data_IF_577157825683
#
_entry.id   IF_577157825683
#
_cell.length_a   1.000
_cell.length_b   1.000
_cell.length_c   1.000
_cell.angle_alpha   90.00
_cell.angle_beta   90.00
_cell.angle_gamma   90.00
#
_symmetry.space_group_name_H-M   'P 1'
#
loop_
_entity.id
_entity.type
_entity.pdbx_description
1 polymer ?
#
# COMPACT_ATOMS: atom_id res chain seq x y z
N UNK A 1 2.98 5.62 14.52
CA UNK A 1 1.84 6.81 15.19
C UNK A 1 1.30 5.45 16.39
N UNK A 2 1.32 5.57 17.26
CA UNK A 2 0.62 5.29 18.30
C UNK A 2 -0.53 5.90 19.45
N UNK A 3 -1.03 6.51 18.28
CA UNK A 3 -2.50 6.86 18.47
C UNK A 3 -3.58 5.83 18.13
N UNK A 4 -3.67 5.23 18.94
CA UNK A 4 -5.02 3.85 18.51
C UNK A 4 -6.60 4.62 18.45
N UNK A 5 -6.65 5.23 17.01
CA UNK A 5 -7.83 5.70 16.45
C UNK A 5 -9.15 4.64 17.15
N UNK A 6 -9.76 5.35 17.42
CA UNK A 6 -11.63 4.45 17.41
C UNK A 6 -12.52 4.98 16.47
N UNK A 7 -11.47 5.11 15.06
CA UNK A 7 -12.79 5.40 13.84
C UNK A 7 -13.24 4.70 13.65
N UNK A 8 -13.02 3.30 13.79
CA UNK A 8 -14.16 2.50 13.53
C UNK A 8 -14.54 1.86 14.45
N UNK A 9 -14.64 2.12 15.89
CA UNK A 9 -15.29 1.51 16.86
C UNK A 9 -16.24 0.76 16.75
N UNK A 10 -17.36 -0.39 16.93
CA UNK A 10 -18.69 -0.85 16.88
C UNK A 10 -18.93 -1.08 15.45
N UNK A 11 -17.29 -0.80 14.68
CA UNK A 11 -17.87 -1.80 13.26
C UNK A 11 -17.31 -3.19 13.55
N UNK A 12 -18.29 -3.83 13.06
CA UNK A 12 -17.89 -5.44 12.40
C UNK A 12 -17.62 -5.70 11.24
N UNK A 13 -16.49 -6.06 10.92
CA UNK A 13 -16.11 -6.85 9.56
C UNK A 13 -15.51 -8.15 9.71
N UNK A 14 -16.44 -9.18 8.33
CA UNK A 14 -15.96 -10.32 8.31
C UNK A 14 -15.25 -9.99 6.87
N UNK A 15 -13.79 -10.87 6.61
CA UNK A 15 -12.68 -11.10 5.90
C UNK A 15 -13.04 -12.50 5.35
N UNK A 16 -13.23 -12.37 4.14
CA UNK A 16 -13.01 -13.84 3.51
C UNK A 16 -11.39 -13.35 2.27
N UNK A 17 -10.73 -12.56 2.20
CA UNK A 17 -9.73 -12.01 1.93
C UNK A 17 -8.79 -12.61 2.17
N UNK A 18 -7.69 -13.71 1.30
CA UNK A 18 -6.86 -14.74 1.81
C UNK A 18 -5.45 -13.85 0.69
N UNK A 19 -4.87 -13.99 1.74
CA UNK A 19 -3.25 -13.28 1.15
C UNK A 19 -3.28 -11.96 1.02
N UNK A 20 -2.50 -11.31 1.12
CA UNK A 20 -2.14 -9.63 0.81
C UNK A 20 -3.03 -9.50 -0.59
N UNK A 21 -3.72 -8.47 -0.26
CA UNK A 21 -3.80 -7.38 0.79
C UNK A 21 -4.50 -7.07 1.70
N UNK A 22 -6.01 -8.27 1.64
CA UNK A 22 -6.69 -8.43 2.45
C UNK A 22 -6.64 -8.60 3.74
N UNK A 23 -5.46 -9.41 4.69
CA UNK A 23 -5.43 -9.12 6.03
C UNK A 23 -4.38 -8.05 6.26
N UNK A 24 -3.92 -7.32 5.56
CA UNK A 24 -3.45 -5.94 5.79
C UNK A 24 -4.38 -4.98 6.03
N UNK A 25 -5.05 -4.83 5.43
CA UNK A 25 -6.18 -3.92 5.14
C UNK A 25 -7.00 -4.12 6.38
N UNK A 26 -7.00 -5.57 6.95
CA UNK A 26 -8.09 -6.02 7.79
C UNK A 26 -7.25 -5.97 9.13
N UNK A 27 -6.08 -5.83 9.57
CA UNK A 27 -4.93 -4.96 10.64
C UNK A 27 -4.80 -3.76 10.49
N UNK A 28 -5.08 -3.11 9.68
CA UNK A 28 -5.40 -1.52 9.57
C UNK A 28 -6.72 -1.27 10.54
N UNK A 29 -7.85 -1.57 9.94
CA UNK A 29 -9.20 -1.73 10.44
C UNK A 29 -8.67 -2.12 12.47
N UNK A 30 -8.91 -3.48 12.60
CA UNK A 30 -8.30 -3.55 13.83
C UNK A 30 -7.78 -2.68 14.24
N UNK A 31 -6.50 -2.23 14.16
CA UNK A 31 -6.09 -0.84 15.00
C UNK A 31 -6.64 0.08 14.88
N UNK A 32 -7.67 0.53 13.42
CA UNK A 32 -8.95 1.37 14.16
C UNK A 32 -9.74 1.31 14.59
N UNK A 33 -9.58 0.21 15.46
CA UNK A 33 -10.99 0.14 16.48
C UNK A 33 -12.04 -1.08 16.14
N UNK A 34 -12.03 -1.38 14.99
CA UNK A 34 -12.91 -2.41 14.55
C UNK A 34 -12.83 -3.82 15.06
N UNK A 35 -14.28 -4.32 15.02
CA UNK A 35 -14.15 -6.05 15.38
C UNK A 35 -13.90 -6.70 14.31
N UNK A 36 -12.80 -7.00 14.00
CA UNK A 36 -12.51 -7.94 12.61
C UNK A 36 -12.74 -9.97 13.05
N UNK A 37 -13.17 -10.36 12.05
CA UNK A 37 -13.18 -11.89 11.85
C UNK A 37 -12.91 -12.06 10.44
N UNK A 38 -12.43 -13.33 10.49
CA UNK A 38 -11.61 -14.14 9.20
C UNK A 38 -12.53 -15.68 9.27
N UNK A 39 -13.18 -15.64 7.66
CA UNK A 39 -13.62 -17.12 7.66
C UNK A 39 -12.24 -17.57 6.05
N UNK A 40 -11.80 -18.63 6.83
CA UNK A 40 -10.98 -19.38 5.84
C UNK A 40 -11.51 -20.32 4.90
N UNK A 41 -11.12 -20.71 4.23
CA UNK A 41 -11.57 -22.12 3.08
C UNK A 41 -10.72 -23.70 4.16
N UNK A 42 -11.09 -24.72 4.68
CA UNK A 42 -10.26 -25.95 5.00
C UNK A 42 -8.98 -25.93 4.53
N UNK A 43 -8.65 -25.12 3.20
CA UNK A 43 -6.79 -25.14 3.17
C UNK A 43 -6.33 -24.29 3.82
N UNK A 44 -6.76 -23.30 4.54
CA UNK A 44 -6.38 -21.84 5.42
C UNK A 44 -6.25 -21.03 4.48
N UNK A 45 -5.69 -19.83 4.74
CA UNK A 45 -4.69 -19.03 3.99
C UNK A 45 -3.40 -19.21 3.63
N UNK A 46 -2.77 -19.25 2.25
CA UNK A 46 -1.83 -19.50 1.97
C UNK A 46 -0.57 -18.61 2.44
N UNK A 47 -0.72 -17.23 2.93
CA UNK A 47 0.43 -16.88 3.75
C UNK A 47 0.57 -17.56 5.10
N UNK A 48 -0.49 -18.65 5.62
CA UNK A 48 -0.15 -19.15 7.30
C UNK A 48 0.80 -20.43 6.27
N UNK A 49 1.54 -20.60 5.01
CA UNK A 49 1.95 -22.09 4.61
C UNK A 49 3.36 -21.14 4.36
N UNK A 50 3.47 -20.01 3.64
CA UNK A 50 4.90 -20.06 2.53
C UNK A 50 5.53 -18.70 4.14
N UNK A 51 4.67 -18.28 4.95
CA UNK A 51 5.48 -17.22 6.47
C UNK A 51 4.72 -17.01 7.29
N UNK A 52 4.54 -18.59 7.97
CA UNK A 52 3.50 -18.02 9.40
C UNK A 52 3.71 -17.06 10.38
N UNK A 53 5.12 -16.66 10.48
CA UNK A 53 5.53 -15.11 11.17
C UNK A 53 4.79 -14.05 10.66
N UNK A 54 4.57 -14.03 9.81
CA UNK A 54 3.84 -12.69 8.74
C UNK A 54 2.57 -12.77 8.88
N UNK A 55 1.61 -14.28 8.75
CA UNK A 55 0.18 -14.13 9.06
C UNK A 55 -0.17 -14.20 10.38
N UNK A 56 0.85 -14.38 11.58
CA UNK A 56 0.71 -14.66 12.88
C UNK A 56 0.72 -12.65 13.32
N UNK A 57 1.20 -11.74 12.77
CA UNK A 57 1.34 -10.88 13.00
C UNK A 57 -0.13 -10.00 12.49
N UNK A 58 -0.30 -10.13 10.75
CA UNK A 58 -1.60 -9.83 10.45
C UNK A 58 -2.77 -10.28 10.95
N UNK A 59 -2.78 -11.00 11.92
CA UNK A 59 -3.86 -12.09 12.46
C UNK A 59 -3.93 -11.54 14.13
N UNK A 60 -2.65 -10.85 14.28
CA UNK A 60 -3.10 -10.74 16.07
C UNK A 60 -4.55 -10.07 16.34
N UNK A 61 -5.34 -10.74 17.40
CA UNK A 61 -6.50 -10.21 18.22
C UNK A 61 -7.62 -9.74 16.60
N UNK A 62 -7.46 -11.08 15.75
CA UNK A 62 -8.28 -11.28 14.21
C UNK A 62 -8.79 -12.83 15.04
N UNK A 63 -10.10 -12.82 15.05
CA UNK A 63 -11.16 -14.04 14.98
C UNK A 63 -11.22 -15.00 13.64
N UNK A 64 -9.89 -15.60 14.07
CA UNK A 64 -10.02 -16.95 12.21
C UNK A 64 -10.71 -18.08 13.11
N UNK A 65 -11.73 -18.15 11.41
CA UNK A 65 -12.66 -20.09 11.75
C UNK A 65 -12.52 -20.40 10.43
N UNK A 66 -12.97 -21.82 9.88
CA UNK A 66 -12.72 -22.19 8.95
C UNK A 66 -14.56 -22.61 8.20
N UNK A 67 -14.93 -22.69 6.91
CA UNK A 67 -15.96 -23.29 6.01
C UNK A 67 -15.21 -23.08 5.16
N UNK A 68 -15.89 -24.25 4.04
CA UNK A 68 -16.30 -24.32 2.95
C UNK A 68 -17.24 -23.84 2.24
N UNK A 69 -16.96 -22.85 1.58
CA UNK A 69 -18.05 -22.15 1.31
C UNK A 69 -18.70 -22.46 0.31
N UNK A 70 -18.63 -24.22 -0.75
CA UNK A 70 -19.08 -24.60 -1.56
C UNK A 70 -20.23 -25.90 -0.97
N UNK A 71 -20.54 -25.63 0.20
CA UNK A 71 -21.03 -27.07 0.73
C UNK A 71 -22.01 -26.08 1.53
N UNK A 72 -23.63 -26.63 1.80
CA UNK A 72 -24.72 -25.68 2.80
C UNK A 72 -23.99 -25.40 3.70
N UNK A 73 -23.34 -26.76 4.65
CA UNK A 73 -22.84 -26.07 6.23
C UNK A 73 -21.72 -24.98 6.03
N UNK A 74 -21.17 -24.77 4.42
CA UNK A 74 -19.91 -23.31 4.85
C UNK A 74 -20.58 -22.19 4.43
N UNK A 75 -22.37 -22.11 3.76
CA UNK A 75 -23.02 -21.49 3.19
C UNK A 75 -23.56 -20.53 4.47
N UNK A 76 -24.57 -21.80 5.42
CA UNK A 76 -25.00 -21.49 6.58
C UNK A 76 -24.27 -20.30 7.47
N UNK A 77 -22.46 -21.45 7.97
CA UNK A 77 -21.58 -20.64 8.66
C UNK A 77 -21.45 -18.97 8.02
N UNK A 78 -21.17 -19.26 6.63
CA UNK A 78 -21.58 -17.71 6.09
C UNK A 78 -22.37 -16.77 6.15
N UNK A 79 -23.16 -17.32 6.41
CA UNK A 79 -24.58 -16.64 6.84
C UNK A 79 -25.11 -15.36 7.46
N UNK A 80 -24.54 -16.84 8.39
CA UNK A 80 -24.73 -16.23 10.39
C UNK A 80 -23.68 -15.53 10.33
N UNK A 81 -22.09 -15.48 10.02
CA UNK A 81 -21.59 -14.65 10.24
C UNK A 81 -21.67 -13.03 9.55
N UNK A 82 -22.56 -13.19 8.65
CA UNK A 82 -22.85 -12.09 7.68
C UNK A 82 -24.11 -11.19 8.52
N UNK A 83 -25.17 -12.17 9.26
CA UNK A 83 -26.13 -11.30 9.82
C UNK A 83 -26.01 -10.80 11.04
N UNK A 84 -24.20 -10.32 11.28
CA UNK A 84 -23.50 -9.46 12.26
C UNK A 84 -22.36 -8.90 11.56
N UNK A 85 -22.49 -8.42 10.03
CA UNK A 85 -21.49 -7.83 10.04
C UNK A 85 -21.91 -6.72 9.10
N UNK A 86 -21.03 -5.85 9.48
CA UNK A 86 -21.41 -3.93 8.33
C UNK A 86 -20.35 -4.21 7.42
N UNK A 87 -19.75 -4.28 7.68
CA UNK A 87 -18.01 -4.54 5.91
C UNK A 87 -17.85 -6.26 5.75
N UNK A 88 -18.06 -6.54 4.32
CA UNK A 88 -17.56 -7.74 3.99
C UNK A 88 -16.47 -7.15 3.25
N UNK A 89 -15.04 -7.84 3.82
CA UNK A 89 -13.74 -7.71 2.65
C UNK A 89 -13.82 -8.98 2.09
N UNK A 90 -13.80 -9.20 0.36
CA UNK A 90 -13.34 -10.30 -0.14
C UNK A 90 -12.35 -9.92 -1.14
N UNK A 91 -11.74 -10.77 -1.69
CA UNK A 91 -10.66 -11.02 -2.52
C UNK A 91 -10.68 -11.52 -3.67
N UNK A 92 -11.81 -11.92 -4.03
CA UNK A 92 -11.79 -13.26 -5.08
C UNK A 92 -12.32 -11.89 -6.47
N UNK A 93 -12.00 -13.13 -7.78
CA UNK A 93 -11.87 -13.37 -9.22
C UNK A 93 -13.44 -12.67 -9.58
N UNK A 94 -14.41 -11.98 -9.68
CA UNK A 94 -15.55 -11.75 -10.42
C UNK A 94 -15.94 -13.15 -10.69
N UNK A 95 -15.89 -13.79 -11.81
CA UNK A 95 -15.87 -15.11 -12.25
C UNK A 95 -16.33 -16.44 -11.27
N UNK A 96 -15.71 -15.95 -9.87
CA UNK A 96 -16.34 -16.85 -8.84
C UNK A 96 -17.10 -16.81 -7.75
N UNK A 97 -17.72 -15.69 -7.80
CA UNK A 97 -18.22 -14.68 -7.15
C UNK A 97 -19.88 -16.23 -7.02
N UNK A 98 -20.52 -16.00 -8.03
CA UNK A 98 -21.79 -16.85 -8.17
C UNK A 98 -21.60 -18.04 -7.49
N UNK A 99 -20.47 -18.84 -7.82
CA UNK A 99 -20.35 -20.25 -7.44
C UNK A 99 -19.91 -20.32 -5.42
N UNK A 100 -19.77 -18.98 -5.26
CA UNK A 100 -19.10 -18.91 -3.76
C UNK A 100 -20.65 -18.07 -3.10
N UNK A 101 -21.80 -17.77 -3.72
CA UNK A 101 -23.17 -17.31 -3.25
C UNK A 101 -22.07 -15.76 -2.64
N UNK A 102 -21.48 -14.97 -3.36
CA UNK A 102 -21.08 -13.94 -2.91
C UNK A 102 -21.45 -12.71 -3.83
N UNK A 103 -22.09 -12.68 -4.51
CA UNK A 103 -22.91 -12.15 -6.02
C UNK A 103 -23.49 -10.30 -4.96
N UNK A 104 -22.71 -9.60 -5.15
CA UNK A 104 -23.34 -8.34 -4.46
C UNK A 104 -24.58 -8.43 -4.35
N UNK A 105 -25.88 -7.86 -5.82
CA UNK A 105 -27.07 -8.24 -5.67
C UNK A 105 -27.58 -8.87 -4.82
N UNK A 106 -27.77 -10.10 -4.56
CA UNK A 106 -27.93 -11.47 -3.58
C UNK A 106 -27.58 -11.02 -2.24
N UNK A 107 -26.37 -10.84 -2.00
CA UNK A 107 -25.83 -10.41 -0.50
C UNK A 107 -26.71 -9.12 -0.02
N UNK A 108 -26.91 -8.37 -0.85
CA UNK A 108 -27.91 -7.17 -0.44
C UNK A 108 -28.94 -6.83 -0.62
N UNK A 109 -29.54 -7.82 -1.20
CA UNK A 109 -31.04 -7.92 -0.95
C UNK A 109 -31.44 -8.64 0.40
N UNK A 110 -30.38 -9.75 0.49
CA UNK A 110 -30.61 -10.36 2.07
C UNK A 110 -30.10 -9.53 3.52
N UNK A 111 -29.57 -8.63 3.08
CA UNK A 111 -28.41 -7.81 4.00
C UNK A 111 -28.47 -6.58 3.37
N UNK A 112 -29.73 -5.50 3.65
CA UNK A 112 -29.45 -4.28 2.76
C UNK A 112 -28.41 -3.05 3.60
N UNK A 113 -27.71 -3.15 4.46
CA UNK A 113 -27.54 -2.54 5.28
C UNK A 113 -25.58 -3.05 5.20
N UNK A 114 -25.35 -4.09 4.86
CA UNK A 114 -24.72 -4.77 4.57
C UNK A 114 -23.41 -3.89 3.27
N UNK A 115 -22.12 -3.15 3.58
CA UNK A 115 -21.36 -2.88 2.94
C UNK A 115 -20.49 -3.81 2.42
N UNK A 116 -19.88 -3.65 1.05
CA UNK A 116 -18.93 -4.80 0.80
C UNK A 116 -17.49 -4.00 0.31
N UNK A 117 -16.25 -4.46 0.70
CA UNK A 117 -15.05 -3.76 -0.15
C UNK A 117 -14.67 -5.00 -1.10
N UNK A 118 -14.61 -4.76 -2.30
CA UNK A 118 -14.06 -5.89 -2.94
C UNK A 118 -12.44 -5.93 -3.70
N UNK A 119 -11.89 -6.29 -3.03
CA UNK A 119 -10.56 -6.62 -4.05
C UNK A 119 -10.14 -7.01 -5.02
N UNK A 120 -9.81 -6.68 -5.94
CA UNK A 120 -9.68 -7.48 -7.33
C UNK A 120 -8.41 -6.93 -7.89
N UNK A 121 -8.27 -8.01 -8.76
CA UNK A 121 -6.55 -7.48 -9.56
C UNK A 121 -6.45 -6.27 -10.39
N UNK A 122 -7.30 -5.95 -11.17
CA UNK A 122 -8.00 -4.91 -11.93
C UNK A 122 -9.44 -4.72 -12.51
N UNK A 123 -9.67 -3.94 -12.78
CA UNK A 123 -11.30 -3.35 -13.17
C UNK A 123 -11.26 -3.94 -14.09
N UNK A 124 -12.85 -3.67 -14.70
CA UNK A 124 -13.31 -3.95 -15.44
C UNK A 124 -13.24 -5.43 -16.38
N UNK A 125 -13.21 -5.39 -17.31
CA UNK A 125 -12.35 -6.70 -18.51
C UNK A 125 -11.53 -7.56 -17.96
N UNK A 126 -10.62 -6.87 -17.42
CA UNK A 126 -9.39 -7.78 -17.14
C UNK A 126 -9.75 -7.99 -15.53
N UNK A 127 -10.96 -8.26 -14.82
CA UNK A 127 -10.98 -8.19 -13.10
C UNK A 127 -11.11 -10.04 -12.96
N UNK A 128 -11.05 -10.64 -14.10
CA UNK A 128 -10.58 -12.13 -14.26
C UNK A 128 -9.06 -12.82 -14.50
N UNK A 129 -8.38 -11.54 -14.55
CA UNK A 129 -7.03 -12.13 -15.47
C UNK A 129 -6.02 -11.96 -13.67
N UNK A 130 -5.20 -13.37 -13.63
CA UNK A 130 -4.56 -13.70 -12.53
C UNK A 130 -3.11 -12.69 -12.75
N UNK A 131 -3.03 -12.43 -11.43
CA UNK A 131 -2.32 -11.45 -10.84
C UNK A 131 -1.47 -11.14 -9.92
N UNK A 132 -0.41 -11.00 -9.42
CA UNK A 132 0.03 -10.82 -7.80
C UNK A 132 0.64 -9.39 -8.18
N UNK A 133 1.12 -8.75 -7.01
CA UNK A 133 1.71 -7.48 -6.40
C UNK A 133 2.85 -6.97 -7.73
N UNK A 134 3.79 -8.02 -7.70
CA UNK A 134 5.44 -7.80 -9.26
C UNK A 134 4.54 -7.33 -10.39
N UNK A 135 3.22 -8.16 -10.82
CA UNK A 135 2.43 -7.98 -12.04
C UNK A 135 2.33 -6.95 -12.42
N UNK A 136 1.65 -6.07 -11.19
CA UNK A 136 0.62 -4.88 -11.20
C UNK A 136 1.78 -3.79 -11.52
N UNK A 137 3.11 -3.90 -10.58
CA UNK A 137 4.04 -3.09 -10.30
C UNK A 137 4.88 -3.14 -12.24
N UNK A 138 5.17 -4.72 -12.72
CA UNK A 138 5.29 -4.41 -14.13
C UNK A 138 4.88 -3.34 -14.58
N UNK A 139 3.16 -3.58 -14.77
CA UNK A 139 2.02 -3.07 -15.90
C UNK A 139 2.49 -1.48 -15.91
N UNK A 140 2.97 -1.14 -14.71
CA UNK A 140 2.66 0.92 -13.92
C UNK A 140 4.45 0.81 -14.24
N UNK A 141 5.35 0.40 -15.31
CA UNK A 141 6.74 0.37 -14.97
C UNK A 141 7.55 0.71 -13.91
N UNK A 142 7.16 0.32 -12.84
CA UNK A 142 7.33 0.22 -12.16
C UNK A 142 8.80 -0.86 -11.54
N UNK A 143 8.82 -1.79 -12.52
CA UNK A 143 9.88 -3.27 -12.33
C UNK A 143 10.82 -2.81 -13.54
N UNK A 144 12.06 -1.70 -13.31
CA UNK A 144 12.64 -1.18 -14.31
C UNK A 144 13.62 -1.99 -14.64
N UNK A 145 13.98 -3.06 -14.00
CA UNK A 145 15.21 -3.94 -14.28
C UNK A 145 14.96 -5.77 -13.93
N UNK A 146 16.10 -6.52 -13.63
CA UNK A 146 15.82 -7.85 -12.99
C UNK A 146 15.46 -7.70 -11.17
N UNK A 147 16.27 -6.76 -10.90
CA UNK A 147 15.99 -6.52 -9.00
C UNK A 147 14.49 -6.14 -8.94
N UNK A 148 14.03 -7.63 -7.77
CA UNK A 148 12.79 -7.25 -7.11
C UNK A 148 12.49 -5.64 -6.36
N UNK A 149 11.29 -5.38 -6.37
CA UNK A 149 10.83 -4.34 -5.60
C UNK A 149 10.80 -4.73 -4.18
N UNK A 150 11.40 -3.68 -3.11
CA UNK A 150 12.11 -3.97 -2.04
C UNK A 150 10.62 -4.58 -0.78
N UNK A 151 9.73 -4.09 -1.23
CA UNK A 151 8.13 -4.05 -0.86
C UNK A 151 7.30 -4.83 -1.71
N UNK A 152 6.00 -5.39 -1.30
CA UNK A 152 4.92 -5.35 -2.03
C UNK A 152 3.91 -4.06 -2.51
N UNK A 153 4.47 -3.27 -3.34
CA UNK A 153 4.16 -2.21 -3.51
C UNK A 153 2.77 -2.08 -3.58
N UNK A 154 1.78 -2.47 -4.82
CA UNK A 154 0.37 -2.58 -4.91
C UNK A 154 -0.33 -3.29 -3.99
N UNK A 155 0.33 -4.49 -3.34
CA UNK A 155 -1.04 -4.66 -2.32
C UNK A 155 -0.53 -4.30 -0.97
N UNK A 156 0.35 -3.28 -0.70
CA UNK A 156 0.21 -2.59 0.27
C UNK A 156 -0.34 -1.45 -0.09
N UNK A 157 0.12 -0.91 -1.02
CA UNK A 157 -1.06 0.57 -1.36
C UNK A 157 -2.44 0.24 -1.48
N UNK A 158 -2.75 -1.11 -1.82
CA UNK A 158 -4.42 -1.66 -2.21
C UNK A 158 -4.69 -1.95 -0.60
N UNK A 159 -3.84 -2.44 -0.19
CA UNK A 159 -4.49 -2.78 1.70
C UNK A 159 -4.65 -0.88 2.40
N UNK A 160 -3.98 -0.22 2.00
CA UNK A 160 -4.29 1.36 2.39
C UNK A 160 -5.63 1.57 1.82
N UNK A 161 -5.79 1.73 0.32
CA UNK A 161 -7.57 1.51 -0.11
C UNK A 161 -8.54 1.32 0.29
N UNK A 162 -8.53 -0.19 0.48
CA UNK A 162 -9.45 -0.68 0.89
C UNK A 162 -9.57 -0.68 2.50
N UNK A 163 -8.72 -0.25 3.14
CA UNK A 163 -9.00 0.46 4.85
C UNK A 163 -9.41 2.06 4.92
N UNK A 164 -9.37 2.22 3.69
CA UNK A 164 -10.27 3.93 3.11
C UNK A 164 -11.48 3.30 2.87
N UNK A 165 -11.75 2.62 1.85
CA UNK A 165 -13.21 2.16 1.48
C UNK A 165 -13.79 1.41 2.51
N UNK A 166 -13.07 0.99 3.75
CA UNK A 166 -13.96 0.54 4.72
C UNK A 166 -14.11 1.84 5.86
N UNK A 167 -13.10 3.05 6.12
CA UNK A 167 -14.10 3.85 6.85
C UNK A 167 -15.16 5.36 5.99
N UNK A 168 -14.74 5.24 4.68
CA UNK A 168 -15.57 5.61 3.80
C UNK A 168 -17.26 4.96 3.79
N UNK A 169 -17.56 3.50 4.13
CA UNK A 169 -18.34 2.42 4.16
C UNK A 169 -19.31 2.74 5.84
N UNK A 170 -18.38 3.32 6.54
CA UNK A 170 -18.52 3.60 8.62
C UNK A 170 -18.83 5.37 7.96
N UNK A 171 -18.74 5.84 7.77
CA UNK A 171 -18.94 6.89 7.68
C UNK A 171 -20.44 7.45 6.90
N UNK A 172 -20.66 6.81 5.86
CA UNK A 172 -21.65 6.48 5.40
C UNK A 172 -22.71 6.06 5.84
N UNK A 173 -21.96 4.99 6.45
CA UNK A 173 -23.85 4.10 7.61
C UNK A 173 -23.73 5.52 8.61
N UNK A 174 -23.03 6.07 9.37
CA UNK A 174 -23.04 7.06 10.32
C UNK A 174 -23.66 8.25 10.04
N UNK A 175 -23.60 8.76 8.89
CA UNK A 175 -24.09 10.15 8.78
C UNK A 175 -25.38 10.19 8.32
N UNK A 176 -26.24 8.88 8.30
CA UNK A 176 -27.78 7.98 7.74
C UNK A 176 -28.24 8.34 9.03
N UNK A 177 -27.79 7.73 10.08
CA UNK A 177 -28.47 7.72 11.35
C UNK A 177 -28.65 9.44 12.14
N UNK A 178 -28.03 10.41 11.51
CA UNK A 178 -28.20 11.64 11.80
C UNK A 178 -29.50 12.86 11.38
N UNK A 179 -30.23 12.27 10.78
CA UNK A 179 -31.61 13.55 10.41
C UNK A 179 -31.81 13.09 9.26
N UNK A 180 -31.84 11.70 8.20
CA UNK A 180 -32.69 11.92 7.14
C UNK A 180 -34.04 11.04 6.72
N UNK A 181 -34.67 10.64 8.28
CA UNK A 181 -35.47 10.05 8.47
C UNK A 181 -35.85 8.25 7.85
N UNK A 182 -34.76 8.06 6.74
CA UNK A 182 -34.79 6.42 6.24
C UNK A 182 -34.48 5.74 7.27
N UNK A 183 -35.11 4.84 7.68
CA UNK A 183 -34.91 4.05 8.46
C UNK A 183 -33.77 3.13 8.73
N UNK A 184 -33.23 3.03 7.68
CA UNK A 184 -32.31 1.65 7.55
C UNK A 184 -30.95 2.52 6.61
N UNK A 185 -29.94 1.85 7.15
CA UNK A 185 -28.26 2.20 6.46
C UNK A 185 -28.12 1.19 5.51
N UNK A 186 -27.76 2.34 4.19
CA UNK A 186 -28.15 1.63 2.85
C UNK A 186 -26.79 1.14 2.40
N UNK A 187 -26.73 0.04 2.63
CA UNK A 187 -24.67 -0.83 2.23
C UNK A 187 -24.44 -0.27 0.75
N UNK A 188 -23.33 -0.21 0.85
CA UNK A 188 -22.24 0.42 -0.37
C UNK A 188 -21.49 -0.94 -0.48
N UNK A 189 -21.20 -0.80 -1.94
CA UNK A 189 -20.38 -1.42 -2.78
C UNK A 189 -18.80 -0.51 -2.98
N UNK A 190 -17.54 -1.52 -2.77
CA UNK A 190 -16.46 -0.53 -3.16
C UNK A 190 -15.76 -1.30 -3.92
N UNK A 191 -14.98 -1.04 -4.79
CA UNK A 191 -14.09 -2.27 -5.64
C UNK A 191 -12.84 -1.20 -5.15
N UNK A 192 -12.11 -2.07 -5.08
CA UNK A 192 -10.40 -1.71 -5.26
C UNK A 192 -9.65 -2.91 -5.70
N UNK A 193 -9.23 -1.84 -6.83
CA UNK A 193 -8.61 -2.79 -7.69
C UNK A 193 -6.86 -2.80 -7.76
N UNK A 194 -5.90 -3.58 -7.30
CA UNK A 194 -4.67 -3.49 -7.18
C UNK A 194 -3.61 -2.79 -8.45
N UNK A 195 -4.21 -2.44 -9.83
CA UNK A 195 -3.76 -2.25 -10.93
C UNK A 195 -3.95 -0.92 -10.54
N UNK A 196 -5.12 -0.21 -10.03
CA UNK A 196 -5.17 1.02 -9.73
C UNK A 196 -4.14 1.63 -8.71
N UNK A 197 -4.12 0.56 -7.76
CA UNK A 197 -3.04 1.14 -6.45
C UNK A 197 -1.66 0.65 -6.98
N UNK A 198 -1.43 0.12 -8.00
CA UNK A 198 -0.11 0.19 -8.62
C UNK A 198 -0.10 1.27 -9.04
N UNK A 199 -1.34 2.24 -10.47
CA UNK A 199 -1.12 3.18 -10.67
C UNK A 199 -0.76 4.65 -10.19
N UNK A 200 -1.59 4.77 -9.41
CA UNK A 200 -1.41 5.27 -8.13
C UNK A 200 -0.10 5.64 -7.13
N UNK A 201 0.62 4.97 -7.08
CA UNK A 201 2.00 5.40 -6.69
C UNK A 201 2.80 5.37 -7.62
N UNK A 202 2.68 4.62 -8.78
CA UNK A 202 3.15 5.05 -10.56
C UNK A 202 3.35 6.36 -10.58
N UNK A 203 2.56 7.33 -10.12
CA UNK A 203 1.78 8.57 -10.58
C UNK A 203 3.44 9.52 -10.92
N UNK A 204 4.43 9.73 -9.57
CA UNK A 204 5.39 10.12 -10.17
C UNK A 204 6.34 9.58 -11.73
N UNK A 205 6.05 8.45 -11.57
CA UNK A 205 7.42 7.54 -13.16
C UNK A 205 6.04 8.34 -13.81
N UNK A 206 4.83 8.24 -14.16
CA UNK A 206 4.26 8.98 -15.29
C UNK A 206 4.43 10.23 -15.57
N UNK A 207 4.76 11.02 -14.31
CA UNK A 207 5.15 12.40 -14.43
C UNK A 207 6.60 12.62 -14.81
N UNK A 208 7.16 11.93 -15.30
CA UNK A 208 8.70 11.75 -15.39
C UNK A 208 9.57 11.77 -14.52
N UNK A 209 8.82 12.10 -13.09
CA UNK A 209 9.56 12.35 -11.86
C UNK A 209 10.78 11.47 -11.52
N UNK A 210 10.62 10.10 -11.84
CA UNK A 210 11.32 9.09 -11.51
C UNK A 210 11.82 8.31 -12.38
N UNK A 211 11.97 9.01 -13.62
CA UNK A 211 12.07 8.66 -15.10
C UNK A 211 13.99 8.52 -14.80
N UNK A 212 15.01 7.51 -15.75
CA UNK A 212 16.43 8.39 -15.06
C UNK A 212 16.52 9.45 -15.57
N UNK A 213 16.02 10.79 -16.64
CA UNK A 213 16.24 12.00 -16.58
C UNK A 213 15.33 12.42 -15.85
N UNK A 214 14.53 12.51 -15.01
CA UNK A 214 14.00 12.90 -14.05
C UNK A 214 14.00 13.38 -12.65
N UNK A 215 14.32 14.58 -12.43
CA UNK A 215 14.61 15.46 -11.21
C UNK A 215 15.23 14.40 -10.23
N UNK A 216 13.99 13.44 -9.58
CA UNK A 216 14.11 12.45 -8.63
C UNK A 216 14.58 11.04 -8.84
N UNK A 217 14.74 10.75 -10.22
CA UNK A 217 15.18 9.74 -11.00
C UNK A 217 16.73 9.03 -10.89
N UNK A 218 17.52 10.42 -10.20
CA UNK A 218 18.91 10.42 -10.44
C UNK A 218 19.95 10.75 -11.36
N UNK A 219 18.92 12.08 -12.43
CA UNK A 219 19.23 13.21 -13.10
C UNK A 219 20.04 14.48 -12.18
N UNK A 220 19.59 14.54 -11.28
CA UNK A 220 20.21 15.94 -10.68
C UNK A 220 21.18 15.43 -9.07
N UNK A 221 21.92 15.94 -9.20
CA UNK A 221 23.22 15.44 -8.77
C UNK A 221 23.34 15.63 -7.29
N UNK A 222 22.19 16.39 -7.06
CA UNK A 222 21.51 16.46 -5.26
C UNK A 222 20.55 15.26 -4.90
N UNK A 223 19.95 14.45 -6.21
CA UNK A 223 19.15 13.40 -5.27
C UNK A 223 19.41 12.04 -6.39
N UNK A 224 20.20 11.68 -5.02
CA UNK A 224 20.75 10.43 -5.89
C UNK A 224 21.62 9.51 -4.34
N UNK A 225 21.74 7.64 -4.84
CA UNK A 225 22.70 7.31 -4.04
C UNK A 225 24.55 7.18 -4.79
N UNK A 226 25.09 7.47 -3.75
CA UNK A 226 26.85 7.64 -4.40
C UNK A 226 27.29 6.89 -3.19
N UNK A 227 28.27 6.06 -3.65
CA UNK A 227 29.62 5.46 -2.91
C UNK A 227 30.18 6.74 -2.31
N UNK A 228 30.69 5.85 -0.74
CA UNK A 228 31.47 6.97 -0.05
C UNK A 228 32.64 5.66 0.29
N UNK A 229 33.70 6.15 1.21
CA UNK A 229 34.59 5.52 1.49
C UNK A 229 34.12 3.93 2.23
N UNK A 230 33.51 4.31 3.06
CA UNK A 230 32.94 3.10 3.68
C UNK A 230 31.32 2.87 3.83
N UNK A 231 31.04 3.01 2.68
CA UNK A 231 29.92 2.42 2.05
C UNK A 231 28.98 3.20 0.93
N UNK A 232 27.66 4.11 1.63
CA UNK A 232 26.61 4.38 0.65
C UNK A 232 26.15 5.83 1.18
N UNK A 233 26.00 6.78 0.21
CA UNK A 233 24.94 7.99 0.82
C UNK A 233 23.82 8.21 -0.12
N UNK A 234 22.66 7.94 0.19
CA UNK A 234 21.42 8.87 -0.47
C UNK A 234 21.60 10.45 0.06
N UNK A 235 21.22 11.19 -1.14
CA UNK A 235 21.35 12.55 -1.14
C UNK A 235 19.75 13.12 -1.55
N UNK A 236 19.23 13.69 -1.02
CA UNK A 236 18.20 14.43 -1.22
C UNK A 236 18.18 15.81 -1.34
N UNK A 237 18.93 16.64 -1.72
CA UNK A 237 19.50 17.83 -1.84
C UNK A 237 18.75 18.43 -3.18
N UNK A 238 17.40 18.29 -3.18
CA UNK A 238 16.92 18.67 -4.44
C UNK A 238 16.52 20.64 -4.59
N UNK A 239 16.29 21.13 -3.53
CA UNK A 239 16.06 22.35 -3.33
C UNK A 239 17.00 23.45 -3.57
N UNK A 240 17.20 24.53 -4.11
CA UNK A 240 18.42 25.65 -4.40
C UNK A 240 18.97 25.45 -3.53
N UNK A 241 18.47 25.74 -1.78
CA UNK A 241 19.51 26.31 -0.76
C UNK A 241 20.22 24.91 -0.81
N UNK A 242 19.63 23.81 -0.50
CA UNK A 242 20.34 22.26 -0.16
C UNK A 242 21.29 21.92 -1.24
N UNK A 243 20.86 22.82 -2.09
CA UNK A 243 21.65 22.13 -3.60
C UNK A 243 23.11 22.88 -3.52
N UNK A 244 22.55 23.92 -3.22
CA UNK A 244 23.69 25.65 -2.89
C UNK A 244 25.06 25.02 -1.80
N UNK A 245 24.08 24.65 -0.92
CA UNK A 245 24.69 24.16 0.40
C UNK A 245 25.96 23.00 0.10
N UNK A 246 25.25 21.65 -0.34
CA UNK A 246 25.99 20.71 -1.13
C UNK A 246 26.97 21.24 -2.07
N UNK A 247 26.93 21.94 -2.89
CA UNK A 247 27.54 22.21 -4.16
C UNK A 247 28.96 23.07 -3.60
N UNK A 248 28.81 24.38 -2.09
CA UNK A 248 29.36 25.06 -1.53
C UNK A 248 30.87 24.11 -1.05
N UNK A 249 30.31 22.85 0.20
CA UNK A 249 31.06 21.31 0.35
C UNK A 249 31.30 20.68 0.00
N UNK A 250 31.08 20.43 -1.69
CA UNK A 250 31.74 19.94 -2.73
C UNK A 250 32.40 20.87 -3.43
N UNK A 251 32.70 21.82 -3.21
CA UNK A 251 33.99 23.23 -4.16
C UNK A 251 33.29 22.80 -5.09
N UNK A 252 31.89 22.68 -5.91
CA UNK A 252 30.77 22.96 -6.99
C UNK A 252 30.86 24.56 -7.55
N UNK A 253 31.35 24.58 -8.62
CA UNK A 253 30.58 26.64 -8.80
C UNK A 253 29.15 26.13 -9.52
N UNK A 254 28.16 26.73 -9.06
CA UNK A 254 26.91 26.48 -9.39
C UNK A 254 26.65 27.26 -10.01
N UNK A 255 26.62 28.26 -11.12
CA UNK A 255 25.81 29.55 -11.54
C UNK A 255 24.22 29.42 -11.13
N UNK A 256 23.56 28.20 -11.78
CA UNK A 256 22.07 27.90 -11.77
C UNK A 256 22.28 27.02 -11.62
N UNK A 257 20.71 26.38 -11.17
CA UNK A 257 19.94 25.16 -10.41
C UNK A 257 20.30 24.22 -11.95
N UNK A 258 19.88 24.57 -13.55
CA UNK A 258 19.91 23.49 -14.39
C UNK A 258 21.45 22.94 -14.01
N UNK A 259 22.88 23.68 -13.96
CA UNK A 259 23.73 23.19 -13.63
C UNK A 259 23.90 21.71 -13.17
N UNK A 260 22.52 21.49 -12.32
CA UNK A 260 22.49 20.16 -11.31
C UNK A 260 22.64 19.00 -12.25
N UNK A 261 22.11 19.29 -13.00
CA UNK A 261 21.44 18.27 -14.49
C UNK A 261 22.71 18.11 -15.13
N UNK A 262 23.99 18.41 -15.01
CA UNK A 262 25.22 18.67 -15.88
C UNK A 262 26.06 17.64 -15.54
N UNK A 263 26.37 16.74 -16.51
CA UNK A 263 26.98 15.56 -16.38
C UNK A 263 28.70 15.79 -15.22
N UNK A 264 29.03 16.98 -15.38
CA UNK A 264 30.55 17.31 -14.56
C UNK A 264 30.27 17.74 -13.47
N UNK A 265 28.56 17.99 -13.05
CA UNK A 265 28.54 18.33 -11.70
C UNK A 265 28.16 17.31 -11.26
N UNK A 266 27.50 15.98 -11.80
CA UNK A 266 26.85 14.71 -11.17
C UNK A 266 28.70 14.00 -10.69
N UNK A 267 29.48 14.31 -11.38
CA UNK A 267 30.57 13.53 -11.59
C UNK A 267 31.95 14.22 -9.99
N UNK A 268 31.60 15.51 -10.23
CA UNK A 268 32.41 16.43 -9.27
C UNK A 268 31.69 15.99 -7.65
N UNK A 269 30.75 15.97 -7.75
CA UNK A 269 29.56 15.05 -6.24
C UNK A 269 29.81 14.24 -5.95
N UNK A 270 29.93 12.92 -7.08
CA UNK A 270 30.62 11.44 -7.36
C UNK A 270 31.98 11.54 -6.39
N UNK A 271 32.74 12.41 -6.96
CA UNK A 271 34.40 12.11 -6.17
C UNK A 271 34.14 12.81 -5.23
N UNK A 272 33.76 13.77 -5.01
CA UNK A 272 33.51 14.24 -3.15
C UNK A 272 32.78 13.27 -2.25
N UNK A 273 31.81 12.88 -2.43
CA UNK A 273 31.30 11.64 -2.17
C UNK A 273 32.33 10.51 -1.77
N UNK A 274 32.62 10.05 -2.84
CA UNK A 274 33.89 8.64 -2.66
C UNK A 274 34.94 8.96 -1.93
N UNK A 275 35.78 10.24 -1.43
CA UNK A 275 36.55 10.98 -0.84
C UNK A 275 35.73 10.74 0.78
N UNK A 276 35.11 10.82 1.02
CA UNK A 276 34.17 11.24 2.44
C UNK A 276 34.06 9.61 3.10
N UNK A 277 34.15 9.82 4.73
CA UNK A 277 33.30 8.36 5.32
C UNK A 277 32.16 8.89 6.04
N UNK A 278 31.04 7.48 6.52
CA UNK A 278 29.82 7.87 6.98
C UNK A 278 29.75 8.56 7.94
N UNK A 279 30.72 9.23 9.15
CA UNK A 279 30.76 9.69 10.00
C UNK A 279 30.96 11.19 9.68
N UNK A 280 31.85 11.32 8.62
CA UNK A 280 32.32 12.24 7.65
C UNK A 280 30.90 13.30 7.61
N UNK A 281 30.15 12.42 6.50
CA UNK A 281 29.04 12.91 5.93
C UNK A 281 27.76 13.12 6.95
N UNK A 282 27.77 12.24 7.93
CA UNK A 282 26.66 12.12 9.20
C UNK A 282 27.23 13.89 9.85
N UNK A 283 28.20 14.27 10.12
CA UNK A 283 28.30 15.71 10.34
C UNK A 283 28.31 16.56 9.36
N UNK A 284 29.07 16.75 8.05
CA UNK A 284 28.33 17.61 6.90
C UNK A 284 27.22 17.82 7.30
N UNK A 285 25.69 16.59 7.47
CA UNK A 285 24.63 16.78 6.80
C UNK A 285 24.21 17.67 7.97
N UNK A 286 24.63 17.57 9.21
CA UNK A 286 23.98 18.24 10.73
C UNK A 286 24.70 19.70 10.54
N UNK A 287 26.26 20.33 10.31
CA UNK A 287 26.36 21.28 10.04
C UNK A 287 25.90 22.18 8.95
N UNK A 288 25.73 21.34 7.95
CA UNK A 288 25.62 22.32 6.69
C UNK A 288 24.23 22.24 5.80
N UNK A 289 23.05 22.11 7.01
CA UNK A 289 21.29 20.92 6.91
C UNK A 289 21.65 20.53 5.38
N UNK A 290 22.32 19.65 5.01
CA UNK A 290 22.22 18.94 3.90
C UNK A 290 20.96 17.79 3.69
N UNK A 291 20.13 17.32 3.42
CA UNK A 291 19.78 15.93 3.32
C UNK A 291 20.28 14.55 3.01
N UNK A 292 20.87 13.90 3.87
CA UNK A 292 22.02 13.01 3.83
C UNK A 292 21.44 11.78 4.61
N UNK A 293 21.43 10.50 3.87
CA UNK A 293 21.47 9.68 4.81
C UNK A 293 22.76 8.22 4.68
N UNK A 294 23.56 7.90 5.35
CA UNK A 294 24.36 7.11 5.18
C UNK A 294 24.39 5.70 5.09
N UNK A 295 24.41 4.97 4.31
CA UNK A 295 24.27 3.31 4.39
C UNK A 295 25.36 2.74 4.78
N UNK A 296 25.62 1.01 4.84
CA UNK A 296 27.07 0.16 5.08
C UNK A 296 26.52 -0.28 3.52
N UNK A 297 27.78 -0.95 2.88
CA UNK A 297 27.46 -1.10 1.66
C UNK A 297 26.70 -1.76 1.29
#
# INVERSE_FOLDING_TARGET
MKASSSALHGVRILSLALNLPGPAALMRCRQMGATCTKLEPPSGDPMGHYNPAAYAQLHEGVKVSQADLKTPDGQKTLHTALAKTDVLLTSFRPAALPALGLEWKALHARYPSLCQVAIVGAPGSRANEPGHDLTYLADNGLVPGLELPATLYADMSGSLMASEAVLKAALHQSARYAGSGDNHPVGQFFEVALSDAAAYIGLPRAWGLTQPQGAVGGAHAGYRVYACKDGRVAVAALEPHFAAALCAAAGVAVSDMKAMFAPATRQAIQAFFAGQTRDALHRLAKEKDIPLHTMAA
#
